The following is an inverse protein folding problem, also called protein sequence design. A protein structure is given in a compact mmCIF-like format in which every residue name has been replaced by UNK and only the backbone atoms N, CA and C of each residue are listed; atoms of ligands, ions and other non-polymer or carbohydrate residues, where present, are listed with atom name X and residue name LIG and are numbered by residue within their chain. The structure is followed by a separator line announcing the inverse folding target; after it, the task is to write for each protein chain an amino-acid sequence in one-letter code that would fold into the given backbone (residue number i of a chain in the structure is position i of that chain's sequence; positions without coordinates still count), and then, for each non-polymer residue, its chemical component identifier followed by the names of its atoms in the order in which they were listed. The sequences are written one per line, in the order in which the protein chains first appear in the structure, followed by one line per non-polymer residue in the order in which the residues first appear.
data_IF_210402396148
#
_entry.id   IF_210402396148
#
_cell.length_a   1.000
_cell.length_b   1.000
_cell.length_c   1.000
_cell.angle_alpha   90.00
_cell.angle_beta   90.00
_cell.angle_gamma   90.00
#
_symmetry.space_group_name_H-M   'P 1'
#
loop_
_entity.id
_entity.type
_entity.pdbx_description
1 polymer ?
#
# COMPACT_ATOMS: atom_id res chain seq x y z
N UNK A 1 27.28 10.20 28.36
CA UNK A 1 26.20 10.23 27.21
C UNK A 1 25.04 11.10 27.14
N UNK A 2 24.28 12.42 26.27
CA UNK A 2 23.29 12.99 26.86
C UNK A 2 22.09 11.94 26.61
N UNK A 3 21.07 11.83 26.82
CA UNK A 3 19.56 11.31 26.77
C UNK A 3 18.95 12.59 25.92
N UNK A 4 18.10 12.01 25.15
CA UNK A 4 17.05 12.37 24.51
C UNK A 4 15.48 12.04 24.98
N UNK A 5 14.62 12.75 25.92
CA UNK A 5 12.83 12.47 26.09
C UNK A 5 12.13 13.74 25.58
N UNK A 6 11.28 13.42 24.95
CA UNK A 6 10.14 14.21 24.44
C UNK A 6 8.82 13.46 24.43
N UNK A 7 8.18 14.82 25.17
CA UNK A 7 6.37 14.23 25.35
C UNK A 7 5.77 15.51 24.86
N UNK A 8 4.36 14.47 24.39
CA UNK A 8 3.32 15.02 23.78
C UNK A 8 2.20 14.56 24.34
N UNK A 9 1.62 15.64 24.97
CA UNK A 9 -0.07 15.73 25.67
C UNK A 9 -0.91 16.93 25.04
N UNK A 10 -1.99 16.13 24.15
CA UNK A 10 -3.05 16.96 23.80
C UNK A 10 -4.42 16.42 24.09
N UNK A 11 -5.21 17.44 25.37
CA UNK A 11 -6.24 16.35 25.97
C UNK A 11 -7.48 17.79 24.96
N UNK A 12 -8.31 17.04 24.96
CA UNK A 12 -10.10 17.40 24.12
C UNK A 12 -9.21 18.55 23.02
N UNK A 13 -8.50 18.17 22.45
CA UNK A 13 -8.44 19.31 21.17
C UNK A 13 -8.98 19.46 20.19
N UNK A 14 -8.82 20.66 19.57
CA UNK A 14 -9.97 20.79 18.50
C UNK A 14 -9.36 21.21 17.20
N UNK A 15 -9.56 21.00 16.17
CA UNK A 15 -8.39 21.70 14.96
C UNK A 15 -9.58 21.75 13.61
N UNK A 16 -9.72 22.99 13.18
CA UNK A 16 -10.28 23.70 12.04
C UNK A 16 -9.36 24.24 11.45
N UNK A 17 -9.19 23.51 9.99
CA UNK A 17 -8.36 24.92 9.26
C UNK A 17 -9.65 25.58 8.30
N UNK A 18 -9.38 26.80 8.45
CA UNK A 18 -10.30 28.40 7.79
C UNK A 18 -11.91 27.63 9.11
N UNK A 19 -12.88 28.56 8.16
CA UNK A 19 -13.87 28.04 8.54
C UNK A 19 -14.74 26.47 7.56
N UNK A 20 -13.75 25.26 8.52
CA UNK A 20 -14.36 24.31 7.87
C UNK A 20 -15.52 24.06 8.71
N UNK A 21 -17.00 23.32 8.01
CA UNK A 21 -17.98 22.92 8.81
C UNK A 21 -17.38 21.59 9.74
N UNK A 22 -16.90 20.89 9.42
CA UNK A 22 -16.28 19.18 9.57
C UNK A 22 -15.07 19.84 10.20
N UNK A 23 -14.84 20.47 11.87
CA UNK A 23 -13.73 19.88 12.65
C UNK A 23 -13.15 19.08 13.09
N UNK A 24 -12.21 18.67 13.15
CA UNK A 24 -11.44 17.52 14.33
C UNK A 24 -11.55 17.98 15.72
N UNK A 25 -12.88 16.95 16.74
CA UNK A 25 -12.79 17.21 17.62
C UNK A 25 -12.37 16.21 18.43
N UNK A 26 -12.58 15.76 19.53
CA UNK A 26 -11.59 14.97 21.09
C UNK A 26 -10.93 15.08 20.52
N UNK A 27 -9.74 15.39 20.12
CA UNK A 27 -8.32 15.26 19.42
C UNK A 27 -7.44 15.19 21.12
N UNK A 28 -7.44 13.36 21.19
CA UNK A 28 -6.06 13.42 22.52
C UNK A 28 -5.07 13.03 21.58
N UNK A 29 -4.11 13.29 22.53
CA UNK A 29 -2.61 12.74 22.41
C UNK A 29 -1.86 12.29 23.17
N UNK A 30 -1.03 11.36 23.57
CA UNK A 30 0.07 11.04 24.25
C UNK A 30 0.95 10.59 24.01
N UNK A 31 1.80 10.93 23.72
CA UNK A 31 2.86 10.00 23.07
C UNK A 31 4.61 10.90 23.69
N UNK A 32 4.51 9.64 24.20
CA UNK A 32 6.64 9.92 24.76
C UNK A 32 7.52 9.16 24.25
N UNK A 33 8.43 9.71 23.44
CA UNK A 33 9.84 9.08 22.86
C UNK A 33 10.74 9.33 24.14
N UNK A 34 11.73 8.40 23.80
CA UNK A 34 13.24 8.38 24.77
C UNK A 34 13.98 7.94 23.63
N UNK A 35 15.37 8.27 23.96
CA UNK A 35 16.30 8.01 23.00
C UNK A 35 17.80 8.20 24.51
N UNK A 36 17.87 6.71 25.31
CA UNK A 36 19.02 6.21 26.28
C UNK A 36 20.00 6.62 25.23
N UNK A 37 21.35 7.48 26.20
CA UNK A 37 22.90 7.85 25.71
C UNK A 37 22.79 8.05 24.53
N UNK A 38 21.59 8.60 23.43
CA UNK A 38 21.21 8.24 22.13
C UNK A 38 21.56 7.36 21.57
N UNK A 39 21.15 5.95 21.72
CA UNK A 39 21.54 4.67 21.79
C UNK A 39 20.63 4.40 20.86
N UNK A 40 20.39 4.25 19.32
CA UNK A 40 18.73 3.83 18.71
C UNK A 40 18.90 2.43 19.06
N UNK A 41 19.33 1.54 19.79
CA UNK A 41 18.74 -0.21 20.14
C UNK A 41 18.25 0.29 21.61
N UNK A 42 17.70 1.45 21.71
CA UNK A 42 17.56 1.72 23.41
C UNK A 42 16.30 2.57 23.23
N UNK A 43 15.89 3.09 21.65
CA UNK A 43 14.51 3.84 21.40
C UNK A 43 13.42 3.47 21.95
N UNK A 44 12.58 4.28 22.43
CA UNK A 44 11.27 3.64 23.40
C UNK A 44 10.43 5.09 22.46
N UNK A 45 9.44 4.81 21.81
CA UNK A 45 8.45 5.02 22.01
C UNK A 45 7.14 4.74 22.29
N UNK A 46 6.50 5.83 22.87
CA UNK A 46 4.62 5.22 23.55
C UNK A 46 3.97 5.92 23.08
N UNK A 47 3.03 5.53 22.18
CA UNK A 47 1.33 6.03 21.63
C UNK A 47 0.62 5.41 22.79
N UNK A 48 0.27 5.83 23.79
CA UNK A 48 -0.69 5.62 24.86
C UNK A 48 -2.15 5.47 24.34
N UNK A 49 -2.27 6.89 23.90
CA UNK A 49 -3.87 7.72 23.76
C UNK A 49 -3.17 7.99 21.80
N UNK A 50 -4.23 7.92 21.11
CA UNK A 50 -4.27 8.81 19.53
C UNK A 50 -5.86 8.55 19.10
N UNK A 51 -6.34 9.52 19.63
CA UNK A 51 -8.00 9.52 19.00
C UNK A 51 -8.36 10.93 17.94
N UNK A 52 -9.25 10.55 18.02
CA UNK A 52 -9.53 12.31 17.51
C UNK A 52 -11.36 11.66 16.66
N UNK A 53 -12.26 12.86 16.85
CA UNK A 53 -13.70 12.41 15.65
C UNK A 53 -13.64 13.46 14.78
N UNK A 54 -14.35 13.14 14.00
CA UNK A 54 -14.95 14.17 12.61
C UNK A 54 -15.90 13.70 11.94
N UNK A 55 -16.81 14.87 12.12
CA UNK A 55 -18.05 14.51 11.67
C UNK A 55 -19.09 13.11 12.63
N UNK A 56 -19.26 12.13 11.90
CA UNK A 56 -19.67 10.76 12.79
C UNK A 56 -19.07 10.44 12.83
N UNK A 57 -17.53 10.26 12.06
CA UNK A 57 -16.27 8.90 12.49
C UNK A 57 -15.60 9.31 13.43
N UNK A 58 -14.68 8.10 13.73
CA UNK A 58 -13.56 8.16 14.67
C UNK A 58 -12.34 7.48 13.83
N UNK A 59 -11.09 8.08 14.68
CA UNK A 59 -9.97 7.30 14.82
C UNK A 59 -9.18 7.13 16.19
N UNK A 60 -8.78 5.71 16.46
CA UNK A 60 -8.14 5.65 17.44
C UNK A 60 -6.97 4.61 17.19
N UNK A 61 -5.45 5.64 18.08
CA UNK A 61 -4.29 4.10 17.53
C UNK A 61 -3.90 4.43 19.05
N UNK A 62 -3.23 3.56 19.46
CA UNK A 62 -2.19 3.43 20.50
C UNK A 62 -1.30 2.43 20.28
N UNK A 63 0.00 2.38 21.02
CA UNK A 63 0.90 1.25 20.92
C UNK A 63 2.14 1.35 21.26
N UNK A 64 3.86 0.86 20.62
CA UNK A 64 4.82 1.63 21.16
C UNK A 64 5.64 0.09 20.93
N UNK A 65 6.54 1.03 20.35
CA UNK A 65 7.98 0.28 19.73
C UNK A 65 9.24 0.82 20.67
N UNK A 66 9.64 -0.43 20.86
CA UNK A 66 11.28 -0.50 22.03
C UNK A 66 12.10 -0.88 20.46
N UNK A 67 13.20 -0.28 21.05
CA UNK A 67 14.70 -0.81 19.82
C UNK A 67 14.68 -0.53 18.62
N UNK A 68 15.64 -0.85 17.45
CA UNK A 68 15.94 -0.95 16.28
C UNK A 68 15.99 -1.98 15.88
N UNK A 69 17.47 -2.78 16.65
CA UNK A 69 17.95 -3.97 16.38
C UNK A 69 17.90 -4.76 17.74
N UNK A 70 16.64 -5.80 17.79
CA UNK A 70 15.57 -5.87 16.89
C UNK A 70 14.78 -4.44 17.29
N UNK A 71 13.41 -4.24 16.26
CA UNK A 71 12.77 -3.67 16.80
C UNK A 71 10.90 -4.54 17.29
N UNK A 72 10.83 -4.73 18.50
CA UNK A 72 9.42 -4.79 19.13
C UNK A 72 8.25 -3.97 19.19
N UNK A 73 7.67 -4.11 18.73
CA UNK A 73 6.08 -3.38 18.77
C UNK A 73 4.82 -4.18 19.37
N UNK A 74 4.18 -3.26 19.49
CA UNK A 74 2.88 -3.52 20.09
C UNK A 74 1.46 -2.33 18.99
N UNK A 75 0.74 -2.25 18.70
CA UNK A 75 -0.14 -0.94 17.78
C UNK A 75 -1.49 -1.87 17.92
N UNK A 76 -2.63 -0.97 18.47
CA UNK A 76 -4.08 -0.88 18.12
C UNK A 76 -4.53 -0.54 17.35
N UNK A 77 -4.97 -0.51 16.01
CA UNK A 77 -6.13 0.99 15.47
C UNK A 77 -7.20 0.60 14.62
N UNK A 78 -8.13 1.41 15.29
CA UNK A 78 -9.56 1.57 14.72
C UNK A 78 -9.74 2.61 14.06
N UNK A 79 -10.64 2.52 13.30
CA UNK A 79 -11.26 3.90 12.25
C UNK A 79 -12.47 3.34 11.73
N UNK A 80 -13.28 4.53 11.51
CA UNK A 80 -13.97 4.44 10.86
C UNK A 80 -14.64 5.94 10.28
N UNK A 81 -14.01 6.09 9.12
CA UNK A 81 -13.94 7.44 8.39
C UNK A 81 -14.69 8.08 6.86
N UNK A 82 -15.68 9.02 7.13
CA UNK A 82 -15.30 9.68 6.11
C UNK A 82 -14.33 10.61 5.63
N UNK A 83 -13.28 9.72 4.73
CA UNK A 83 -12.51 10.62 4.50
C UNK A 83 -12.54 11.99 3.67
N UNK A 84 -13.61 12.28 3.17
CA UNK A 84 -14.06 13.47 2.53
C UNK A 84 -13.96 14.69 4.12
N UNK A 85 -14.65 14.30 4.81
CA UNK A 85 -14.74 15.01 5.92
C UNK A 85 -13.69 15.12 6.38
N UNK A 86 -12.71 14.42 6.37
CA UNK A 86 -10.90 14.35 7.43
C UNK A 86 -10.79 15.66 6.15
N UNK A 87 -10.43 15.29 4.73
CA UNK A 87 -9.68 16.03 4.33
C UNK A 87 -10.44 17.68 4.29
N UNK A 88 -12.03 17.63 4.29
CA UNK A 88 -12.94 19.05 4.51
C UNK A 88 -12.07 19.92 6.00
N UNK A 89 -11.73 18.97 7.06
CA UNK A 89 -10.92 19.52 8.18
C UNK A 89 -9.57 20.15 8.52
N UNK A 90 -8.30 18.86 7.44
CA UNK A 90 -7.21 19.58 7.41
C UNK A 90 -6.55 19.86 6.11
N UNK A 91 -7.50 19.91 4.99
CA UNK A 91 -7.07 20.73 3.94
C UNK A 91 -5.69 20.83 3.15
N UNK A 92 -5.56 19.43 2.89
CA UNK A 92 -4.59 19.32 2.13
C UNK A 92 -3.52 19.98 0.89
N UNK A 93 -3.13 20.58 0.88
CA UNK A 93 -2.92 21.23 -0.11
C UNK A 93 -2.54 20.62 -1.41
N UNK A 94 -1.89 19.83 -1.28
CA UNK A 94 -1.29 19.26 -2.77
C UNK A 94 -2.19 17.97 -3.32
N UNK A 95 -3.27 17.38 -2.26
CA UNK A 95 -4.39 16.70 -3.25
C UNK A 95 -5.68 16.22 -2.28
N UNK A 96 -6.76 15.81 -2.49
CA UNK A 96 -7.79 15.54 -1.88
C UNK A 96 -8.06 14.27 -2.47
N UNK A 97 -8.70 13.59 -1.03
CA UNK A 97 -9.19 12.32 -0.85
C UNK A 97 -10.47 12.35 -0.47
N UNK A 98 -11.34 11.11 -0.55
CA UNK A 98 -12.72 10.63 0.15
C UNK A 98 -13.13 9.31 -0.33
N UNK A 99 -14.25 8.84 0.64
CA UNK A 99 -14.50 7.86 0.81
C UNK A 99 -15.07 7.34 2.05
N UNK A 100 -15.42 6.11 2.51
CA UNK A 100 -15.88 5.35 3.61
C UNK A 100 -14.23 4.80 3.68
N UNK A 101 -13.76 4.58 4.82
CA UNK A 101 -12.59 4.14 5.22
C UNK A 101 -12.75 3.40 6.63
N UNK A 102 -12.65 2.18 6.81
CA UNK A 102 -12.86 1.43 7.86
C UNK A 102 -11.25 0.42 7.75
N UNK A 103 -10.94 0.68 9.40
CA UNK A 103 -9.53 0.33 9.32
C UNK A 103 -9.49 -0.43 11.29
N UNK A 104 -8.87 -1.74 10.97
CA UNK A 104 -8.72 -2.74 11.91
C UNK A 104 -7.91 -2.78 11.83
N UNK A 105 -6.72 -2.80 12.91
CA UNK A 105 -5.54 -3.48 12.79
C UNK A 105 -4.79 -3.53 13.95
N UNK A 106 -4.12 -4.82 14.46
CA UNK A 106 -3.67 -5.21 15.41
C UNK A 106 -2.09 -5.66 15.18
N UNK A 107 -0.94 -5.25 15.47
CA UNK A 107 0.37 -5.61 15.49
C UNK A 107 0.94 -6.37 16.79
N UNK A 108 1.28 -6.90 16.95
CA UNK A 108 2.01 -6.91 18.32
C UNK A 108 3.91 -8.27 17.83
N UNK A 109 4.31 -8.20 18.50
CA UNK A 109 6.20 -9.08 18.44
C UNK A 109 7.18 -7.94 17.89
N UNK A 110 8.14 -8.97 17.47
CA UNK A 110 9.45 -8.41 17.18
C UNK A 110 10.02 -9.03 16.17
N UNK A 111 9.95 -8.08 15.51
CA UNK A 111 11.12 -7.72 14.15
C UNK A 111 12.71 -8.52 14.50
N UNK A 112 13.48 -9.05 13.90
CA UNK A 112 14.57 -9.26 14.04
C UNK A 112 15.27 -10.21 13.10
N UNK A 113 16.33 -9.97 12.79
CA UNK A 113 17.36 -10.42 11.94
C UNK A 113 18.18 -11.14 12.52
N UNK A 114 18.54 -12.49 12.22
CA UNK A 114 19.78 -12.88 12.45
C UNK A 114 20.75 -13.76 11.47
N UNK A 115 22.41 -13.81 11.45
CA UNK A 115 23.42 -14.33 10.86
C UNK A 115 23.07 -16.19 10.83
N UNK A 116 23.19 -16.32 9.92
CA UNK A 116 23.84 -17.93 9.78
C UNK A 116 25.02 -18.24 9.28
N UNK A 117 25.73 -18.91 8.90
CA UNK A 117 26.97 -19.24 8.70
C UNK A 117 26.50 -20.68 7.34
N UNK A 118 26.85 -20.53 6.24
CA UNK A 118 26.30 -21.10 4.99
C UNK A 118 27.52 -21.71 4.39
N UNK A 119 27.52 -22.69 3.95
CA UNK A 119 28.50 -23.86 2.94
C UNK A 119 29.53 -23.89 3.92
N UNK A 120 30.79 -24.48 3.12
CA UNK A 120 31.98 -25.26 3.25
C UNK A 120 32.85 -23.94 4.23
N UNK A 121 32.75 -22.85 3.58
CA UNK A 121 33.54 -21.68 4.15
C UNK A 121 32.72 -20.43 5.09
N UNK A 122 31.85 -21.08 5.54
CA UNK A 122 30.80 -20.09 6.37
C UNK A 122 30.95 -19.03 6.08
N UNK A 123 29.88 -18.88 5.16
CA UNK A 123 29.81 -17.48 4.83
C UNK A 123 28.86 -17.17 5.49
N UNK A 124 28.75 -15.73 6.26
CA UNK A 124 27.43 -15.19 6.94
C UNK A 124 26.86 -14.80 6.04
N UNK A 125 25.50 -14.99 6.17
CA UNK A 125 24.14 -14.90 5.47
C UNK A 125 22.92 -14.28 6.49
N UNK A 126 22.56 -13.40 6.33
CA UNK A 126 21.50 -12.59 7.17
C UNK A 126 20.01 -12.97 6.70
N UNK A 127 19.42 -13.07 7.59
CA UNK A 127 17.96 -13.50 7.41
C UNK A 127 17.14 -12.97 8.53
N UNK A 128 15.65 -12.79 8.11
CA UNK A 128 14.88 -12.83 9.03
C UNK A 128 14.22 -13.63 9.62
N UNK A 129 14.70 -13.68 11.02
CA UNK A 129 14.72 -14.63 12.12
C UNK A 129 13.04 -14.31 12.88
N UNK A 130 12.25 -13.51 12.70
CA UNK A 130 11.00 -13.13 13.49
C UNK A 130 10.29 -11.92 12.32
N UNK A 131 9.18 -11.62 12.48
CA UNK A 131 8.32 -10.87 12.19
C UNK A 131 7.35 -10.98 13.37
N UNK A 132 6.93 -9.21 13.68
CA UNK A 132 5.73 -9.15 14.72
C UNK A 132 3.92 -10.34 13.53
N UNK A 133 3.24 -10.63 14.66
CA UNK A 133 1.92 -10.77 14.52
C UNK A 133 1.09 -9.82 13.91
N UNK A 134 0.40 -10.55 13.27
CA UNK A 134 -0.85 -9.19 13.16
C UNK A 134 -1.79 -9.56 12.30
N UNK A 135 -3.05 -8.86 12.13
CA UNK A 135 -4.96 -8.81 12.11
C UNK A 135 -5.12 -7.60 11.18
N UNK A 136 -4.68 -7.32 10.42
CA UNK A 136 -5.13 -5.69 9.73
C UNK A 136 -6.62 -6.15 8.97
N UNK A 137 -7.83 -5.31 8.62
CA UNK A 137 -8.66 -5.25 7.80
C UNK A 137 -8.91 -4.08 7.50
N UNK A 138 -8.43 -3.80 6.18
CA UNK A 138 -8.96 -2.00 5.72
C UNK A 138 -10.01 -2.27 4.56
N UNK A 139 -11.12 -1.18 4.58
CA UNK A 139 -11.78 -1.46 3.54
C UNK A 139 -12.23 0.33 3.14
N UNK A 140 -11.95 0.19 1.73
CA UNK A 140 -11.86 1.54 1.21
C UNK A 140 -13.55 1.31 -0.08
N UNK A 141 -14.41 2.40 0.39
CA UNK A 141 -15.72 1.89 0.00
C UNK A 141 -16.08 3.96 -0.80
N UNK A 142 -16.44 3.81 -2.24
CA UNK A 142 -16.89 5.38 -2.88
C UNK A 142 -15.45 6.27 -2.37
N UNK A 143 -14.19 5.18 -2.78
CA UNK A 143 -12.90 6.07 -2.79
C UNK A 143 -12.85 7.16 -3.99
N UNK A 144 -12.13 8.73 -3.93
CA UNK A 144 -11.82 9.41 -4.24
C UNK A 144 -10.54 9.50 -4.28
N UNK A 145 -9.72 10.27 -5.34
CA UNK A 145 -8.13 10.87 -5.19
C UNK A 145 -8.14 11.50 -6.01
N UNK A 146 -7.35 12.81 -5.74
CA UNK A 146 -6.83 13.85 -6.88
C UNK A 146 -6.01 14.85 -6.25
N UNK A 147 -4.62 14.91 -7.38
CA UNK A 147 -3.69 15.59 -7.17
C UNK A 147 -4.17 17.35 -7.32
N UNK A 148 -3.83 17.94 -6.87
CA UNK A 148 -4.07 19.67 -6.88
C UNK A 148 -3.60 20.15 -8.42
N UNK A 149 -2.70 19.57 -8.54
CA UNK A 149 -1.74 19.76 -9.83
C UNK A 149 -2.54 19.42 -11.49
N UNK A 150 -3.50 18.25 -11.26
CA UNK A 150 -3.83 17.26 -12.35
C UNK A 150 -5.16 17.88 -12.40
N UNK A 151 -5.83 17.60 -13.91
CA UNK A 151 -6.99 18.40 -14.04
C UNK A 151 -8.21 16.97 -13.50
N UNK A 152 -7.73 15.72 -13.39
CA UNK A 152 -8.68 14.60 -13.48
C UNK A 152 -8.34 13.99 -12.16
N UNK A 153 -9.00 13.20 -11.32
CA UNK A 153 -8.70 12.38 -10.50
C UNK A 153 -9.48 10.91 -10.10
N UNK A 154 -8.57 10.07 -9.41
CA UNK A 154 -9.39 8.68 -9.78
C UNK A 154 -10.90 8.66 -8.31
N UNK A 155 -11.91 8.62 -9.58
CA UNK A 155 -13.03 8.95 -8.88
C UNK A 155 -13.33 7.31 -8.87
N UNK A 156 -14.54 6.39 -7.76
CA UNK A 156 -14.52 5.24 -7.45
C UNK A 156 -13.44 4.40 -7.29
N UNK A 157 -12.68 4.52 -5.98
CA UNK A 157 -11.83 3.11 -5.81
C UNK A 157 -12.57 2.55 -4.56
N UNK A 158 -12.61 1.21 -4.82
CA UNK A 158 -13.22 0.42 -3.98
C UNK A 158 -12.35 -0.64 -3.48
N UNK A 159 -12.07 -1.18 -2.08
CA UNK A 159 -11.38 -2.49 -2.23
C UNK A 159 -11.65 -2.78 -0.71
N UNK A 160 -11.64 -4.23 -0.55
CA UNK A 160 -11.09 -4.89 0.76
C UNK A 160 -9.70 -5.61 1.10
N UNK A 161 -8.78 -5.19 2.08
CA UNK A 161 -7.64 -5.86 2.21
C UNK A 161 -7.82 -6.51 3.75
N UNK A 162 -7.22 -7.55 3.21
CA UNK A 162 -7.09 -8.65 4.46
C UNK A 162 -5.63 -9.03 4.68
N UNK A 163 -4.50 -8.57 5.46
CA UNK A 163 -3.16 -8.95 5.79
C UNK A 163 -3.43 -9.71 7.39
N UNK A 164 -2.84 -11.08 7.42
CA UNK A 164 -2.92 -11.42 8.51
C UNK A 164 -1.41 -12.35 8.83
N UNK A 165 -0.98 -12.39 9.48
CA UNK A 165 -0.04 -13.39 10.28
C UNK A 165 -0.37 -13.74 11.95
N UNK A 166 -0.60 -14.94 12.18
CA UNK A 166 -0.94 -15.68 13.18
C UNK A 166 -0.17 -15.71 14.78
N UNK A 167 1.01 -16.20 13.77
CA UNK A 167 2.19 -16.92 14.62
C UNK A 167 3.73 -15.96 14.55
N UNK A 168 3.42 -14.83 13.48
CA UNK A 168 5.04 -14.44 13.33
C UNK A 168 5.90 -14.96 12.92
N UNK A 169 5.44 -16.00 12.01
CA UNK A 169 6.19 -17.04 10.78
C UNK A 169 5.84 -16.46 9.14
N UNK A 170 6.79 -16.05 8.43
CA UNK A 170 6.65 -15.50 7.23
C UNK A 170 5.89 -16.88 6.48
N UNK A 171 5.65 -18.16 6.36
CA UNK A 171 5.06 -19.08 5.97
C UNK A 171 3.57 -19.17 6.51
N UNK A 172 3.08 -18.79 7.79
CA UNK A 172 1.91 -18.19 7.80
C UNK A 172 0.85 -16.75 7.67
N UNK A 173 1.91 -15.87 7.26
CA UNK A 173 1.43 -14.62 6.76
C UNK A 173 0.88 -14.48 5.49
N UNK A 174 0.08 -14.12 5.14
CA UNK A 174 -1.02 -13.18 4.31
C UNK A 174 -1.44 -12.37 3.98
N UNK A 175 -1.61 -12.41 2.94
CA UNK A 175 -2.02 -10.54 2.11
C UNK A 175 -3.04 -10.86 1.28
N UNK A 176 -4.49 -10.23 1.11
CA UNK A 176 -5.33 -10.26 0.26
C UNK A 176 -5.86 -8.85 0.09
N UNK A 177 -6.07 -8.88 -1.34
CA UNK A 177 -6.81 -7.57 -1.46
C UNK A 177 -8.29 -8.02 -2.55
N UNK A 178 -9.10 -8.21 -2.03
CA UNK A 178 -10.35 -8.58 -2.50
C UNK A 178 -11.05 -7.46 -3.17
N UNK A 179 -11.88 -7.82 -4.09
CA UNK A 179 -12.88 -6.35 -4.69
C UNK A 179 -12.32 -5.15 -5.06
N UNK A 180 -11.33 -5.57 -5.56
CA UNK A 180 -10.04 -4.34 -6.43
C UNK A 180 -11.65 -3.87 -7.25
N UNK A 181 -11.66 -2.19 -7.44
CA UNK A 181 -12.46 -1.79 -8.29
C UNK A 181 -11.87 -0.20 -8.21
N UNK A 182 -10.90 0.10 -9.51
CA UNK A 182 -10.61 1.17 -9.70
C UNK A 182 -11.14 2.05 -10.80
N UNK A 183 -11.91 3.06 -11.01
CA UNK A 183 -12.00 3.80 -11.82
C UNK A 183 -11.49 5.54 -12.31
N UNK A 184 -11.39 5.49 -13.34
CA UNK A 184 -10.90 6.92 -13.72
C UNK A 184 -11.32 7.15 -14.85
N UNK A 185 -12.05 8.11 -15.33
CA UNK A 185 -13.06 8.66 -16.46
C UNK A 185 -13.65 7.47 -17.39
N UNK A 186 -13.21 6.78 -18.07
CA UNK A 186 -13.61 5.30 -18.88
C UNK A 186 -12.20 3.81 -18.89
N UNK A 187 -11.66 4.65 -17.93
CA UNK A 187 -10.47 3.53 -17.70
C UNK A 187 -11.30 2.63 -16.27
N UNK A 188 -10.46 1.44 -16.50
CA UNK A 188 -10.65 0.67 -15.22
C UNK A 188 -9.45 -0.34 -14.90
N UNK A 189 -9.33 -0.41 -13.46
CA UNK A 189 -8.95 -1.87 -12.86
C UNK A 189 -9.89 -2.52 -12.11
N UNK A 190 -10.14 -3.78 -11.87
CA UNK A 190 -10.79 -4.94 -11.61
C UNK A 190 -10.11 -6.15 -10.62
N UNK A 191 -10.62 -6.67 -9.94
CA UNK A 191 -10.33 -7.94 -9.97
C UNK A 191 -9.81 -8.16 -8.10
N UNK A 192 -8.73 -9.62 -7.89
CA UNK A 192 -8.20 -9.82 -6.72
C UNK A 192 -6.73 -9.63 -6.61
N UNK A 193 -6.03 -9.56 -5.47
CA UNK A 193 -4.68 -10.54 -5.64
C UNK A 193 -4.38 -10.84 -3.75
N UNK A 194 -4.16 -12.02 -3.63
CA UNK A 194 -3.55 -12.71 -2.32
C UNK A 194 -2.06 -13.33 -3.04
N UNK A 195 -1.38 -13.04 -1.82
CA UNK A 195 -0.11 -13.35 -2.00
C UNK A 195 0.22 -14.08 0.21
N UNK A 196 0.67 -15.46 -0.22
CA UNK A 196 0.57 -16.33 0.98
C UNK A 196 1.86 -16.70 1.07
N UNK A 197 2.43 -17.68 1.84
CA UNK A 197 3.80 -17.95 2.17
C UNK A 197 4.36 -17.26 1.63
N UNK A 198 5.14 -16.20 2.95
CA UNK A 198 6.73 -15.24 2.06
C UNK A 198 7.79 -16.46 2.41
N UNK A 199 8.03 -17.31 2.88
CA UNK A 199 8.92 -18.51 2.54
C UNK A 199 9.13 -18.70 1.24
N UNK A 200 7.70 -19.01 0.47
CA UNK A 200 7.87 -19.24 -0.66
C UNK A 200 6.51 -18.83 -1.55
N UNK A 201 6.92 -17.30 -1.76
CA UNK A 201 5.90 -16.41 -2.48
C UNK A 201 4.65 -17.32 -3.40
N UNK A 202 3.64 -17.08 -2.64
CA UNK A 202 2.39 -17.91 -3.56
C UNK A 202 1.35 -17.13 -3.63
N UNK A 203 1.22 -16.73 -4.94
CA UNK A 203 0.40 -15.76 -5.80
C UNK A 203 -1.33 -16.37 -6.28
N UNK A 204 -1.70 -15.45 -5.81
CA UNK A 204 -3.37 -16.00 -6.63
C UNK A 204 -3.89 -14.59 -6.90
N UNK A 205 -4.19 -14.28 -8.55
CA UNK A 205 -4.90 -13.22 -8.69
C UNK A 205 -5.22 -13.28 -10.19
N UNK A 206 -6.81 -12.83 -10.10
CA UNK A 206 -7.75 -12.16 -11.33
C UNK A 206 -7.78 -10.77 -11.63
N UNK A 207 -7.18 -10.35 -12.68
CA UNK A 207 -7.37 -8.68 -12.89
C UNK A 207 -7.44 -8.64 -14.15
N UNK A 208 -8.53 -7.50 -14.54
CA UNK A 208 -9.05 -7.26 -15.67
C UNK A 208 -8.67 -5.31 -15.43
N UNK A 209 -8.67 -5.12 -16.89
CA UNK A 209 -8.14 -3.55 -16.98
C UNK A 209 -8.44 -2.87 -18.14
N UNK A 210 -9.25 -2.03 -18.37
CA UNK A 210 -8.96 -1.42 -19.86
C UNK A 210 -8.59 0.09 -19.56
N UNK A 211 -7.28 0.59 -20.35
CA UNK A 211 -7.53 1.99 -20.07
C UNK A 211 -7.62 2.34 -22.07
N UNK A 212 -7.49 3.44 -21.40
CA UNK A 212 -7.32 4.50 -23.07
C UNK A 212 -5.80 5.09 -22.99
N UNK A 213 -4.92 4.90 -23.27
CA UNK A 213 -3.70 5.60 -22.71
C UNK A 213 -3.32 7.00 -23.28
N UNK A 214 -4.68 7.78 -23.93
CA UNK A 214 -4.52 8.82 -24.27
C UNK A 214 -4.80 9.82 -22.88
N UNK A 215 -5.63 9.13 -22.18
CA UNK A 215 -6.59 9.50 -20.69
C UNK A 215 -5.67 9.53 -19.75
N UNK A 216 -4.47 8.63 -19.54
CA UNK A 216 -4.04 8.24 -18.45
C UNK A 216 -2.91 9.71 -17.83
N UNK A 217 -2.36 11.10 -19.09
CA UNK A 217 -2.10 11.85 -18.94
C UNK A 217 -2.78 12.82 -17.97
N UNK A 218 -3.84 12.92 -17.82
CA UNK A 218 -5.17 13.87 -17.13
C UNK A 218 -4.56 13.16 -15.33
N UNK A 219 -4.87 11.98 -15.05
CA UNK A 219 -4.53 11.43 -13.94
C UNK A 219 -3.04 11.04 -13.36
N UNK A 220 -2.26 11.14 -14.31
CA UNK A 220 -0.45 10.38 -14.55
C UNK A 220 0.03 10.93 -15.35
N UNK A 221 0.50 12.31 -15.36
CA UNK A 221 1.79 12.48 -16.75
C UNK A 221 2.51 12.34 -16.89
N UNK A 222 3.30 11.76 -17.97
CA UNK A 222 4.61 11.10 -18.31
C UNK A 222 5.21 11.98 -19.22
N UNK A 223 5.72 12.89 -18.72
CA UNK A 223 6.24 14.33 -19.69
C UNK A 223 7.16 14.18 -21.15
N UNK A 224 7.58 12.81 -20.98
CA UNK A 224 8.82 12.19 -21.77
C UNK A 224 8.18 11.07 -23.07
N UNK A 225 6.84 11.27 -23.44
CA UNK A 225 5.99 10.51 -23.82
C UNK A 225 4.79 10.94 -24.35
N UNK A 226 4.33 10.99 -25.63
CA UNK A 226 2.63 11.22 -25.84
C UNK A 226 2.29 9.61 -25.92
N UNK A 227 1.76 8.81 -25.53
CA UNK A 227 0.58 8.02 -25.41
C UNK A 227 -1.09 7.54 -25.92
N UNK A 228 -0.88 6.65 -27.07
CA UNK A 228 -2.32 6.74 -27.41
C UNK A 228 -3.15 5.02 -27.44
N UNK A 229 -4.30 4.77 -27.39
CA UNK A 229 -4.46 3.48 -27.55
C UNK A 229 -5.79 2.74 -26.77
N UNK A 230 -5.96 1.74 -27.21
CA UNK A 230 -7.19 1.30 -25.96
C UNK A 230 -6.35 0.14 -25.89
N UNK A 231 -5.66 -0.21 -24.55
CA UNK A 231 -5.49 -1.22 -23.85
C UNK A 231 -6.28 -1.99 -23.28
N UNK A 232 -6.97 -3.80 -23.20
CA UNK A 232 -7.34 -4.43 -22.50
C UNK A 232 -6.68 -5.48 -21.98
N UNK A 233 -6.17 -5.80 -20.65
CA UNK A 233 -5.76 -6.45 -19.94
C UNK A 233 -6.91 -7.72 -19.12
N UNK A 234 -6.12 -9.02 -19.22
CA UNK A 234 -6.48 -9.63 -18.63
C UNK A 234 -5.49 -10.90 -18.05
N UNK A 235 -5.66 -10.67 -17.03
CA UNK A 235 -4.30 -11.34 -16.03
C UNK A 235 -4.85 -12.48 -15.10
N UNK A 236 -4.42 -13.45 -15.25
CA UNK A 236 -5.04 -14.65 -14.17
C UNK A 236 -3.45 -15.30 -14.11
N UNK A 237 -2.90 -15.14 -12.61
CA UNK A 237 -1.82 -15.89 -11.98
C UNK A 237 -2.05 -16.55 -10.57
N UNK A 238 -1.63 -18.25 -10.88
CA UNK A 238 -1.66 -19.00 -9.33
C UNK A 238 -0.69 -19.54 -9.20
N UNK A 239 0.37 -19.34 -8.17
CA UNK A 239 1.12 -20.62 -7.72
C UNK A 239 2.21 -19.50 -7.14
N UNK A 240 3.52 -20.63 -7.32
CA UNK A 240 4.58 -19.83 -6.45
C UNK A 240 5.61 -19.07 -7.54
N UNK A 241 6.24 -17.87 -7.01
CA UNK A 241 7.55 -16.80 -7.46
C UNK A 241 8.65 -17.71 -6.98
N UNK A 242 9.57 -17.86 -7.45
CA UNK A 242 11.13 -17.86 -7.09
C UNK A 242 11.89 -17.47 -8.14
N UNK A 243 12.14 -16.35 -8.38
CA UNK A 243 12.90 -14.88 -9.36
C UNK A 243 14.47 -16.13 -9.60
N UNK A 244 15.24 -16.50 -8.07
CA UNK A 244 16.90 -16.94 -8.62
C UNK A 244 16.56 -18.37 -9.06
N UNK A 245 15.45 -18.87 -9.26
CA UNK A 245 14.87 -20.15 -10.04
C UNK A 245 14.32 -20.20 -11.45
N UNK A 246 14.12 -18.94 -11.92
CA UNK A 246 13.07 -18.51 -12.86
C UNK A 246 11.93 -19.10 -12.67
N UNK A 247 11.48 -19.33 -11.51
CA UNK A 247 9.92 -19.75 -11.60
C UNK A 247 8.96 -18.62 -10.94
N UNK A 248 7.20 -18.79 -11.89
CA UNK A 248 7.00 -18.21 -11.83
C UNK A 248 5.14 -18.82 -11.96
N UNK A 249 4.43 -17.93 -11.14
CA UNK A 249 3.24 -18.96 -11.26
C UNK A 249 2.78 -19.29 -12.29
N UNK A 250 1.54 -20.81 -12.42
CA UNK A 250 0.79 -20.30 -13.88
C UNK A 250 0.38 -18.99 -14.03
N UNK A 251 0.42 -18.76 -15.07
CA UNK A 251 0.00 -17.49 -15.56
C UNK A 251 -0.96 -17.34 -16.78
N UNK A 252 -2.44 -17.34 -17.04
CA UNK A 252 -2.89 -16.77 -18.36
C UNK A 252 -3.14 -15.44 -18.65
N UNK A 253 -2.50 -14.69 -19.26
CA UNK A 253 -2.75 -13.21 -19.66
C UNK A 253 -3.00 -12.89 -20.40
N UNK A 254 -3.66 -12.05 -21.18
CA UNK A 254 -4.27 -11.24 -22.61
C UNK A 254 -3.89 -9.82 -22.26
N UNK A 255 -3.18 -9.21 -23.56
CA UNK A 255 -2.82 -8.03 -23.52
C UNK A 255 -3.30 -7.62 -24.86
N UNK A 256 -3.78 -6.69 -25.09
CA UNK A 256 -4.59 -6.21 -26.47
C UNK A 256 -4.30 -4.47 -26.52
N UNK A 257 -3.88 -4.19 -27.69
CA UNK A 257 -3.94 -2.55 -27.76
C UNK A 257 -3.94 -2.34 -29.10
N UNK A 258 -5.18 -1.46 -29.34
CA UNK A 258 -5.49 -0.63 -30.55
C UNK A 258 -5.71 0.21 -30.89
N UNK A 259 -4.99 0.85 -31.96
CA UNK A 259 -4.76 1.77 -32.62
C UNK A 259 -3.71 2.37 -31.74
N UNK A 260 -2.67 2.34 -31.33
CA UNK A 260 -1.58 2.59 -30.14
C UNK A 260 -0.37 3.84 -30.80
N UNK A 261 -0.57 4.74 -30.01
CA UNK A 261 0.47 5.84 -30.73
C UNK A 261 1.96 6.17 -29.60
N UNK A 262 2.83 6.17 -30.09
CA UNK A 262 3.72 6.26 -29.30
C UNK A 262 4.28 7.63 -29.71
N UNK A 263 5.02 8.61 -29.39
CA UNK A 263 5.61 9.52 -29.44
C UNK A 263 6.62 10.12 -28.53
N UNK A 264 7.94 10.08 -28.58
CA UNK A 264 8.67 10.54 -27.38
C UNK A 264 9.59 11.62 -27.86
N UNK A 265 10.07 12.89 -26.77
CA UNK A 265 11.30 13.67 -27.11
C UNK A 265 11.82 12.95 -27.99
N UNK A 266 12.71 12.34 -27.64
CA UNK A 266 13.70 11.95 -28.15
C UNK A 266 13.81 11.69 -29.84
N UNK A 267 12.43 10.99 -30.29
CA UNK A 267 11.76 10.65 -30.97
C UNK A 267 9.95 11.63 -31.91
N UNK A 268 10.31 12.52 -32.26
CA UNK A 268 9.52 13.66 -32.04
C UNK A 268 8.41 13.23 -33.49
N UNK A 269 8.78 11.89 -34.12
CA UNK A 269 8.37 11.34 -35.42
C UNK A 269 7.00 10.32 -34.58
N UNK A 270 6.16 10.83 -34.21
CA UNK A 270 4.92 9.43 -34.18
C UNK A 270 4.68 8.27 -34.73
N UNK A 271 5.24 7.09 -34.15
CA UNK A 271 4.57 5.64 -34.58
C UNK A 271 3.05 5.90 -34.30
N UNK A 272 2.07 5.31 -35.44
CA UNK A 272 0.52 5.07 -35.28
C UNK A 272 0.71 3.99 -35.46
N UNK A 273 -1.14 3.60 -35.36
CA UNK A 273 -1.46 2.49 -35.79
C UNK A 273 -1.21 1.07 -35.15
N UNK A 274 -0.62 1.64 -34.12
CA UNK A 274 0.23 0.39 -33.52
C UNK A 274 -1.21 -1.11 -33.12
N UNK A 275 -0.88 -1.67 -33.54
CA UNK A 275 -1.60 -2.73 -32.98
C UNK A 275 -0.83 -3.79 -32.12
N UNK A 276 -1.13 -4.52 -30.85
CA UNK A 276 -0.47 -5.67 -29.96
C UNK A 276 -1.37 -6.30 -29.72
N UNK A 277 -1.19 -8.27 -29.79
CA UNK A 277 -2.06 -9.08 -29.44
C UNK A 277 -0.54 -9.99 -29.06
N UNK A 278 -1.20 -9.68 -27.35
CA UNK A 278 0.03 -10.63 -26.82
C UNK A 278 -0.81 -11.62 -25.61
N UNK A 279 -0.21 -12.57 -26.56
CA UNK A 279 -0.66 -13.84 -24.98
C UNK A 279 0.12 -14.36 -24.23
N UNK A 280 0.24 -14.99 -22.84
CA UNK A 280 1.22 -15.33 -22.26
C UNK A 280 0.52 -16.43 -21.51
N UNK A 281 0.81 -17.60 -22.17
CA UNK A 281 0.29 -18.82 -21.49
C UNK A 281 1.64 -19.85 -20.77
N UNK A 282 1.89 -19.91 -19.39
CA UNK A 282 2.93 -20.63 -18.76
C UNK A 282 1.68 -21.17 -17.90
N UNK A 283 1.95 -22.87 -18.31
CA UNK A 283 1.52 -23.98 -17.55
C UNK A 283 2.00 -24.80 -16.58
N UNK A 284 3.28 -24.56 -16.69
CA UNK A 284 4.54 -24.92 -16.14
C UNK A 284 4.95 -24.01 -15.22
N UNK A 285 4.91 -22.59 -14.94
CA UNK A 285 5.54 -21.85 -14.27
C UNK A 285 7.31 -22.14 -14.24
N UNK A 286 7.76 -21.71 -15.00
CA UNK A 286 8.93 -21.55 -15.58
C UNK A 286 9.45 -21.28 -17.17
N UNK A 287 10.36 -20.28 -16.93
CA UNK A 287 10.81 -19.59 -18.15
C UNK A 287 11.83 -20.81 -18.51
N UNK A 288 11.91 -21.53 -19.46
CA UNK A 288 13.25 -21.95 -19.70
C UNK A 288 13.48 -21.18 -20.57
N UNK A 289 14.52 -20.29 -20.76
CA UNK A 289 15.69 -19.60 -22.13
C UNK A 289 16.30 -20.58 -22.61
#
# INVERSE_FOLDING_TARGET
MPNLSLGLMVNNGFLAYKQSTNPLTDWNAKLRIDLPALNPDSLQIDLKQFDFKVASGYFNAQGNIAGLHPVTMHANIKSDLDLGKLNESLQFPDFSFGGKWNLYAKIDGTYAKAIRKVGLQKREQEYIASIPTFDIKNTLVDGKFKLANLPQGLDKIAYRLEAKDPDGQLKSASIAIHDISVQALNNYIKGFISITDFNKIAVNSDLKASFNLADIKNFYPIKQVELAGLVDVNLMAKGYVDLKRNIFPETNTSIVMKNGLIKSNDYPIPMENIQVEAFVNSKKGSLRI
#
